data_IF_401191991188
#
_entry.id   IF_401191991188
#
_cell.length_a   1.000
_cell.length_b   1.000
_cell.length_c   1.000
_cell.angle_alpha   90.00
_cell.angle_beta   90.00
_cell.angle_gamma   90.00
#
_symmetry.space_group_name_H-M   'P 1'
#
loop_
_entity.id
_entity.type
_entity.pdbx_description
1 polymer ?
#
# COMPACT_ATOMS: atom_id res chain seq x y z
N UNK A 1 -7.86 15.69 -3.40
CA UNK A 1 -6.81 14.68 -3.08
C UNK A 1 -7.09 13.95 -1.78
N UNK A 2 -6.84 14.99 -0.83
CA UNK A 2 -7.36 14.57 0.62
C UNK A 2 -7.81 13.30 1.15
N UNK A 3 -9.29 13.60 0.42
CA UNK A 3 -10.36 12.12 0.34
C UNK A 3 -9.71 10.82 0.04
N UNK A 4 -8.65 10.55 -0.91
CA UNK A 4 -7.86 9.88 -1.67
C UNK A 4 -7.07 9.48 -0.49
N UNK A 5 -6.26 10.28 0.05
CA UNK A 5 -5.40 10.17 1.05
C UNK A 5 -5.66 9.51 2.42
N UNK A 6 -7.05 9.46 2.84
CA UNK A 6 -7.91 9.08 3.89
C UNK A 6 -8.25 7.55 3.80
N UNK A 7 -8.68 7.22 2.43
CA UNK A 7 -8.89 6.27 1.91
C UNK A 7 -7.62 5.10 1.84
N UNK A 8 -6.29 5.26 1.38
CA UNK A 8 -5.21 4.89 1.58
C UNK A 8 -5.08 4.35 2.70
N UNK A 9 -5.11 5.41 3.87
CA UNK A 9 -4.81 5.57 5.03
C UNK A 9 -5.57 4.35 5.95
N UNK A 10 -6.73 4.54 5.54
CA UNK A 10 -7.72 3.66 6.17
C UNK A 10 -7.57 2.23 5.86
N UNK A 11 -7.36 1.52 4.57
CA UNK A 11 -7.05 0.36 3.79
C UNK A 11 -5.72 0.13 4.64
N UNK A 12 -4.55 1.25 4.88
CA UNK A 12 -3.35 0.48 5.47
C UNK A 12 -3.53 0.10 6.66
N UNK A 13 -4.47 0.62 7.60
CA UNK A 13 -4.85 0.28 8.98
C UNK A 13 -5.50 -0.68 9.26
N UNK A 14 -6.30 -1.42 8.25
CA UNK A 14 -7.14 -2.46 8.05
C UNK A 14 -6.11 -3.65 7.88
N UNK A 15 -4.99 -3.29 6.88
CA UNK A 15 -4.21 -4.23 6.80
C UNK A 15 -3.69 -4.79 7.75
N UNK A 16 -2.93 -3.66 8.68
CA UNK A 16 -2.53 -4.05 9.57
C UNK A 16 -3.31 -4.21 10.86
N UNK A 17 -4.49 -3.79 11.39
CA UNK A 17 -5.18 -4.26 12.26
C UNK A 17 -5.37 -5.86 11.94
N UNK A 18 -5.50 -6.42 10.58
CA UNK A 18 -5.80 -7.79 10.31
C UNK A 18 -4.69 -8.47 10.04
N UNK A 19 -3.41 -8.06 10.15
CA UNK A 19 -2.31 -8.58 9.40
C UNK A 19 -2.05 -9.48 8.19
N UNK A 20 -2.89 -8.57 7.32
CA UNK A 20 -3.06 -9.62 5.77
C UNK A 20 -2.52 -8.46 4.93
N UNK A 21 -2.60 -8.82 3.47
CA UNK A 21 -1.96 -8.26 2.55
C UNK A 21 -2.06 -6.56 1.73
N UNK A 22 -1.84 -5.64 1.88
CA UNK A 22 -2.33 -3.97 1.57
C UNK A 22 -3.46 -4.90 0.36
N UNK A 23 -4.83 -4.82 0.16
CA UNK A 23 -4.87 -4.45 -1.02
C UNK A 23 -4.94 -3.09 -1.98
N UNK A 24 -5.29 -3.57 -3.34
CA UNK A 24 -5.40 -2.53 -4.20
C UNK A 24 -6.18 -1.33 -3.54
N UNK A 25 -5.98 -0.36 -3.07
CA UNK A 25 -7.01 0.59 -2.60
C UNK A 25 -8.20 0.96 -3.74
N UNK A 26 -9.35 0.88 -3.26
CA UNK A 26 -10.65 1.31 -3.98
C UNK A 26 -11.15 2.51 -3.67
N UNK A 27 -10.98 3.07 -5.13
CA UNK A 27 -11.11 4.65 -5.01
C UNK A 27 -12.17 4.84 -6.04
N UNK A 28 -13.79 5.04 -5.34
CA UNK A 28 -14.39 5.02 -6.37
C UNK A 28 -14.70 6.88 -6.61
N UNK A 29 -14.14 6.92 -7.76
CA UNK A 29 -13.59 8.57 -8.46
C UNK A 29 -13.34 8.15 -9.93
N UNK A 30 -14.11 8.82 -10.52
CA UNK A 30 -14.47 8.79 -12.23
C UNK A 30 -12.76 9.34 -12.63
N UNK A 31 -12.53 10.44 -11.61
CA UNK A 31 -10.92 11.06 -12.33
C UNK A 31 -9.69 10.64 -11.67
N UNK A 32 -9.85 9.28 -11.15
CA UNK A 32 -9.10 8.25 -10.50
C UNK A 32 -8.62 7.26 -11.59
N UNK A 33 -6.98 6.78 -11.70
CA UNK A 33 -7.27 5.31 -11.97
C UNK A 33 -5.68 4.55 -11.36
N UNK A 34 -6.07 3.67 -11.07
CA UNK A 34 -5.54 2.76 -10.01
C UNK A 34 -5.00 1.42 -10.70
N UNK A 35 -3.74 1.28 -10.54
CA UNK A 35 -2.57 0.24 -11.41
C UNK A 35 -1.97 -0.61 -10.84
N UNK A 36 -2.59 -2.22 -10.64
CA UNK A 36 -1.93 -2.90 -9.92
C UNK A 36 -0.87 -3.51 -10.60
N UNK A 37 0.40 -3.30 -10.24
CA UNK A 37 1.88 -4.23 -10.59
C UNK A 37 2.38 -5.02 -9.67
N UNK A 38 2.05 -6.58 -10.41
CA UNK A 38 3.18 -7.62 -9.02
C UNK A 38 4.57 -7.67 -9.82
N UNK A 39 5.33 -7.05 -8.78
CA UNK A 39 6.53 -7.15 -8.74
C UNK A 39 7.56 -8.46 -8.17
N UNK A 40 8.59 -8.62 -9.31
CA UNK A 40 9.22 -9.95 -8.39
C UNK A 40 9.69 -9.36 -7.11
N UNK A 41 9.62 -10.90 -5.88
CA UNK A 41 10.29 -10.93 -5.08
C UNK A 41 11.47 -11.09 -4.60
N UNK A 42 12.57 -10.94 -4.22
CA UNK A 42 13.21 -10.97 -4.30
C UNK A 42 13.93 -11.31 -2.77
N UNK A 43 15.38 -11.99 -2.50
CA UNK A 43 15.53 -12.49 -1.48
C UNK A 43 14.49 -12.76 -0.40
N UNK A 44 14.53 -12.54 0.92
CA UNK A 44 13.60 -12.78 1.74
C UNK A 44 12.01 -12.05 1.43
N UNK A 45 12.08 -11.63 0.85
CA UNK A 45 10.10 -10.80 0.27
C UNK A 45 9.83 -11.78 -0.11
N UNK A 46 8.34 -12.07 0.03
CA UNK A 46 7.92 -13.29 -0.20
C UNK A 46 6.48 -12.59 -1.64
N UNK A 47 6.69 -11.04 -1.19
CA UNK A 47 5.29 -10.65 -1.84
C UNK A 47 5.65 -9.32 -1.92
N UNK A 48 5.61 -8.78 -3.34
CA UNK A 48 5.99 -6.74 -3.34
C UNK A 48 5.14 -6.61 -4.71
N UNK A 49 3.91 -6.20 -4.03
CA UNK A 49 2.99 -5.32 -5.24
C UNK A 49 3.43 -3.74 -5.05
N UNK A 50 2.96 -3.33 -6.11
CA UNK A 50 3.40 -1.29 -6.77
C UNK A 50 1.85 -1.19 -7.06
N UNK A 51 1.44 -0.06 -6.50
CA UNK A 51 -0.04 0.96 -7.06
C UNK A 51 0.29 1.73 -7.51
N UNK A 52 -0.34 2.23 -8.54
CA UNK A 52 0.01 3.79 -9.10
C UNK A 52 -1.55 4.32 -8.98
N UNK A 53 -1.55 5.36 -8.41
CA UNK A 53 -3.10 6.10 -9.04
C UNK A 53 -2.73 7.28 -9.05
N UNK A 54 -2.85 7.46 -10.31
CA UNK A 54 -3.08 8.60 -11.01
C UNK A 54 -4.15 9.28 -11.01
N UNK A 55 -4.44 11.09 -11.17
CA UNK A 55 -5.02 11.43 -11.37
C UNK A 55 -5.31 12.35 -12.55
N UNK A 56 -6.69 12.88 -13.28
CA UNK A 56 -6.35 13.62 -14.02
C UNK A 56 -5.85 14.82 -14.15
N UNK A 57 -5.64 15.36 -13.10
CA UNK A 57 -5.15 16.84 -13.25
C UNK A 57 -3.50 16.36 -13.16
N UNK A 58 -2.65 15.43 -13.30
CA UNK A 58 -1.48 15.08 -13.44
C UNK A 58 -0.58 14.64 -12.48
N UNK A 59 -1.20 14.74 -11.18
CA UNK A 59 -1.08 14.49 -9.64
C UNK A 59 -0.88 12.81 -9.76
N UNK A 60 -0.30 12.54 -8.63
CA UNK A 60 0.05 11.07 -8.51
C UNK A 60 -0.17 10.56 -7.33
N UNK A 61 0.09 9.12 -6.88
CA UNK A 61 0.29 8.29 -5.92
C UNK A 61 0.79 7.05 -5.70
N UNK A 62 1.80 6.24 -5.33
CA UNK A 62 2.53 5.16 -5.84
C UNK A 62 2.51 4.90 -4.13
N UNK A 63 1.91 3.50 -3.99
CA UNK A 63 1.67 2.79 -2.88
C UNK A 63 2.57 1.54 -3.22
N UNK A 64 3.55 1.09 -3.10
CA UNK A 64 4.70 -0.08 -2.64
C UNK A 64 4.41 -0.86 -1.32
N UNK A 65 4.05 -1.88 -1.48
CA UNK A 65 3.77 -2.92 -0.03
C UNK A 65 4.89 -3.96 -0.91
N UNK A 66 5.38 -4.55 0.41
CA UNK A 66 6.35 -5.84 0.51
C UNK A 66 6.18 -6.83 1.84
N UNK A 67 6.42 -7.63 1.63
CA UNK A 67 6.05 -8.16 3.27
C UNK A 67 7.17 -9.74 2.33
N UNK A 68 7.92 -10.10 3.69
CA UNK A 68 8.68 -10.72 4.29
C UNK A 68 8.03 -12.30 5.13
N UNK A 69 6.95 -12.34 5.42
CA UNK A 69 6.11 -13.48 5.65
C UNK A 69 5.10 -13.47 4.72
N UNK A 70 4.50 -15.43 5.26
CA UNK A 70 3.34 -15.65 4.72
C UNK A 70 2.39 -15.27 5.28
N UNK A 71 1.78 -14.18 4.46
CA UNK A 71 0.48 -13.29 4.96
C UNK A 71 -0.68 -14.41 5.28
N UNK A 72 -0.87 -14.63 6.31
CA UNK A 72 -2.67 -15.16 7.49
C UNK A 72 -3.10 -16.41 6.33
N UNK A 73 -2.37 -17.46 5.60
CA UNK A 73 -2.87 -18.35 5.67
C UNK A 73 -2.24 -19.71 6.27
N UNK A 74 -1.62 -19.17 7.47
CA UNK A 74 -1.28 -20.16 8.83
C UNK A 74 -0.85 -19.57 9.77
N UNK A 75 -2.29 -19.38 10.60
CA UNK A 75 -2.20 -18.37 12.05
C UNK A 75 -1.27 -17.61 12.35
N UNK A 76 0.18 -16.99 11.46
CA UNK A 76 1.15 -15.99 11.83
C UNK A 76 0.58 -14.26 11.24
N UNK A 77 0.68 -13.73 11.99
CA UNK A 77 0.39 -12.12 12.10
C UNK A 77 1.72 -12.38 10.95
N UNK A 78 1.26 -11.10 9.76
CA UNK A 78 2.04 -11.02 8.82
C UNK A 78 3.49 -10.43 8.96
N UNK A 79 4.40 -10.81 9.86
CA UNK A 79 5.17 -9.92 10.74
C UNK A 79 6.12 -9.91 9.53
N UNK A 80 6.81 -8.19 9.61
CA UNK A 80 7.85 -7.40 8.49
C UNK A 80 7.44 -7.17 6.95
N UNK A 81 6.12 -6.97 7.07
CA UNK A 81 5.54 -6.20 5.84
C UNK A 81 5.77 -4.63 5.95
N UNK A 82 5.96 -4.27 5.22
CA UNK A 82 6.57 -2.66 4.37
C UNK A 82 5.50 -2.23 3.45
N UNK A 83 4.54 -1.11 3.75
CA UNK A 83 4.05 -0.28 2.82
C UNK A 83 4.72 1.45 2.87
N UNK A 84 5.25 1.55 1.82
CA UNK A 84 5.76 3.02 1.65
C UNK A 84 4.89 3.33 0.20
N UNK A 85 4.91 4.78 0.80
CA UNK A 85 3.82 6.14 0.32
C UNK A 85 4.39 6.91 -0.42
N UNK A 86 4.39 7.33 -1.42
CA UNK A 86 5.01 8.23 -2.57
C UNK A 86 4.30 9.13 -3.49
N UNK A 87 3.90 10.26 -3.51
CA UNK A 87 2.71 11.25 -4.32
C UNK A 87 3.69 12.33 -4.76
N UNK A 88 3.18 12.62 -5.70
CA UNK A 88 3.82 14.16 -6.47
C UNK A 88 3.28 15.28 -5.88
N UNK A 89 2.33 15.29 -4.59
CA UNK A 89 2.30 16.37 -4.06
C UNK A 89 2.81 16.12 -2.67
N UNK A 90 3.82 17.09 -1.85
CA UNK A 90 4.59 16.34 -0.74
C UNK A 90 3.62 16.33 0.63
N UNK A 91 2.09 17.37 0.51
CA UNK A 91 1.67 17.38 1.51
C UNK A 91 1.01 15.95 1.97
N UNK A 92 0.50 14.98 0.61
CA UNK A 92 0.28 13.76 0.67
C UNK A 92 1.14 12.83 1.26
N UNK A 93 2.69 13.41 1.21
CA UNK A 93 3.46 12.11 1.78
C UNK A 93 2.90 11.74 2.88
N UNK A 94 2.96 10.10 3.22
CA UNK A 94 2.63 9.47 4.30
C UNK A 94 4.23 9.43 4.78
N UNK A 95 4.55 10.08 6.18
CA UNK A 95 5.31 9.59 7.58
C UNK A 95 5.57 8.32 7.93
N UNK A 96 4.15 7.72 7.54
CA UNK A 96 4.15 6.17 8.95
C UNK A 96 4.46 5.23 7.58
N UNK A 97 5.82 5.37 7.16
CA UNK A 97 6.47 4.09 6.87
C UNK A 97 5.93 2.80 7.73
N UNK A 98 4.90 2.29 7.51
CA UNK A 98 4.92 0.88 8.53
C UNK A 98 5.83 -0.09 8.48
N UNK A 99 6.84 -0.04 9.52
CA UNK A 99 7.64 -1.05 9.65
C UNK A 99 7.31 -2.04 10.83
N UNK A 100 6.57 -3.46 10.86
CA UNK A 100 6.37 -4.01 11.94
C UNK A 100 7.54 -4.52 12.42
N UNK A 101 7.64 -3.96 13.87
CA UNK A 101 8.82 -4.37 14.24
C UNK A 101 8.99 -5.25 14.96
N UNK A 102 9.70 -6.26 14.81
CA UNK A 102 10.00 -7.54 14.85
C UNK A 102 9.64 -8.66 16.52
#
# INVERSE_FOLDING_TARGET
>A
MEKVKDQIQNTIEQAKALGDRFPAPVIDRKDVRVEETKLRACGSTLYKRKYKIDFDNGGWILVEYASKAPTRTSGTTAKRSEVKVTSSNPALNFTDNWEEKA
#
